data_IF_688665674670
#
_entry.id   IF_688665674670
#
_cell.length_a   1.000
_cell.length_b   1.000
_cell.length_c   1.000
_cell.angle_alpha   90.00
_cell.angle_beta   90.00
_cell.angle_gamma   90.00
#
_symmetry.space_group_name_H-M   'P 1'
#
loop_
_entity.id
_entity.type
_entity.pdbx_description
1 polymer ?
#
# COMPACT_ATOMS: atom_id res chain seq x y z
N UNK A 1 18.48 9.35 12.77
CA UNK A 1 19.15 9.30 11.46
C UNK A 1 19.92 11.02 10.99
N UNK A 2 19.30 12.18 11.38
CA UNK A 2 20.30 13.39 11.40
C UNK A 2 21.42 13.72 12.64
N UNK A 3 21.10 12.88 13.69
CA UNK A 3 22.14 13.07 15.15
C UNK A 3 23.10 11.99 14.65
N UNK A 4 22.46 10.68 14.69
CA UNK A 4 23.87 9.41 14.99
C UNK A 4 24.58 9.46 14.08
N UNK A 5 25.98 9.34 14.37
CA UNK A 5 26.85 9.51 13.75
C UNK A 5 27.21 7.85 13.35
N UNK A 6 27.93 6.99 12.44
CA UNK A 6 28.39 6.10 12.42
C UNK A 6 28.69 5.53 10.76
N UNK A 7 30.05 5.41 10.67
CA UNK A 7 30.73 4.82 9.61
C UNK A 7 31.06 6.19 8.35
N UNK A 8 31.45 5.39 7.31
CA UNK A 8 31.51 6.89 6.36
C UNK A 8 30.95 6.35 5.33
N UNK A 9 30.07 7.68 4.80
CA UNK A 9 29.60 7.57 3.54
C UNK A 9 30.05 7.64 2.63
N UNK A 10 29.89 6.73 1.29
CA UNK A 10 31.13 7.08 -0.16
C UNK A 10 30.44 8.84 -0.41
N UNK A 11 29.98 9.47 -0.15
CA UNK A 11 29.99 10.84 -0.57
C UNK A 11 31.40 11.56 0.77
N UNK A 12 31.92 11.08 1.66
CA UNK A 12 33.41 11.82 1.93
C UNK A 12 33.10 13.07 2.68
N UNK A 13 31.95 13.55 3.36
CA UNK A 13 31.78 14.77 3.71
C UNK A 13 32.58 15.27 4.82
N UNK A 14 32.58 14.25 6.25
CA UNK A 14 33.77 14.56 7.25
C UNK A 14 35.04 14.46 6.79
N UNK A 15 35.78 15.15 6.50
CA UNK A 15 37.11 15.91 6.06
C UNK A 15 38.17 15.39 7.06
N UNK A 16 37.15 15.39 8.35
CA UNK A 16 38.50 14.74 9.34
C UNK A 16 38.15 13.32 9.96
N UNK A 17 38.45 12.20 9.09
CA UNK A 17 38.61 11.07 9.43
C UNK A 17 37.01 10.41 10.39
N UNK A 18 36.42 11.11 11.00
CA UNK A 18 35.36 10.90 11.98
C UNK A 18 34.17 10.39 11.19
N UNK A 19 33.24 9.34 11.65
CA UNK A 19 31.92 9.26 11.48
C UNK A 19 31.21 10.14 11.15
N UNK A 20 30.16 10.10 9.60
CA UNK A 20 29.40 10.63 9.15
C UNK A 20 27.73 10.10 9.63
N UNK A 21 27.23 11.26 9.71
CA UNK A 21 25.82 11.12 9.73
C UNK A 21 24.78 10.07 9.37
N UNK A 22 24.49 9.22 9.59
CA UNK A 22 23.92 8.08 9.22
C UNK A 22 22.84 8.14 8.04
N UNK A 23 22.45 9.57 8.09
CA UNK A 23 21.45 9.99 6.66
C UNK A 23 22.26 10.10 5.96
N UNK A 24 23.96 10.13 5.57
CA UNK A 24 24.49 9.93 4.50
C UNK A 24 24.76 9.03 4.12
N UNK A 25 24.41 7.99 4.50
CA UNK A 25 24.50 6.53 4.05
C UNK A 25 23.23 6.11 3.02
N UNK A 26 23.04 5.60 1.80
CA UNK A 26 22.30 5.66 0.73
C UNK A 26 21.05 4.95 1.27
N UNK A 27 21.46 3.65 1.87
CA UNK A 27 20.92 2.25 2.11
C UNK A 27 19.83 3.12 3.09
N UNK A 28 19.79 3.92 4.05
CA UNK A 28 19.50 4.63 5.48
C UNK A 28 18.66 5.67 4.42
N UNK A 29 18.69 6.82 3.81
CA UNK A 29 18.24 7.38 2.76
C UNK A 29 16.86 6.62 2.30
N UNK A 30 17.40 5.45 1.33
CA UNK A 30 16.36 4.47 0.12
C UNK A 30 15.23 4.29 1.44
N UNK A 31 15.43 3.74 2.54
CA UNK A 31 14.47 3.12 3.23
C UNK A 31 13.69 4.29 3.72
N UNK A 32 14.14 5.79 4.54
CA UNK A 32 13.41 6.49 5.07
C UNK A 32 12.52 7.26 4.07
N UNK A 33 12.91 7.00 2.46
CA UNK A 33 12.41 7.89 1.42
C UNK A 33 11.08 6.80 1.25
N UNK A 34 11.10 5.38 1.40
CA UNK A 34 10.20 4.44 1.46
C UNK A 34 9.42 4.83 2.50
N UNK A 35 9.50 4.71 3.47
CA UNK A 35 8.87 4.53 4.66
C UNK A 35 7.92 6.00 4.12
N UNK A 36 7.92 7.20 3.94
CA UNK A 36 7.88 8.52 3.67
C UNK A 36 6.62 8.13 2.48
N UNK A 37 7.09 7.93 1.15
CA UNK A 37 6.08 7.27 0.28
C UNK A 37 4.71 6.77 0.39
N UNK A 38 5.40 5.26 1.20
CA UNK A 38 3.97 4.59 1.60
C UNK A 38 3.04 5.28 2.56
N UNK A 39 3.84 6.37 3.20
CA UNK A 39 2.61 6.87 4.61
C UNK A 39 1.76 7.85 3.98
N UNK A 40 2.57 8.40 3.04
CA UNK A 40 1.95 9.53 2.33
C UNK A 40 1.04 9.22 1.18
N UNK A 41 1.26 8.01 1.01
CA UNK A 41 0.32 7.26 -0.23
C UNK A 41 -1.05 6.79 0.42
N UNK A 42 -0.86 5.76 1.69
CA UNK A 42 -1.71 5.43 2.69
C UNK A 42 -2.51 6.92 3.14
N UNK A 43 -2.09 7.47 3.62
CA UNK A 43 -2.64 8.64 3.98
C UNK A 43 -3.83 9.71 2.82
N UNK A 44 -3.23 9.35 1.41
CA UNK A 44 -3.77 9.81 0.50
C UNK A 44 -4.99 9.26 -0.13
N UNK A 45 -4.53 7.54 -0.02
CA UNK A 45 -5.76 6.99 -0.47
C UNK A 45 -6.89 6.48 0.59
N UNK A 46 -6.85 6.73 2.20
CA UNK A 46 -7.56 6.94 2.62
C UNK A 46 -8.72 8.04 3.27
N UNK A 47 -8.18 9.06 2.80
CA UNK A 47 -9.10 10.15 2.57
C UNK A 47 -9.53 10.29 1.84
N UNK A 48 -9.11 9.96 0.44
CA UNK A 48 -10.19 9.89 -0.86
C UNK A 48 -11.18 8.53 -0.75
N UNK A 49 -10.96 7.63 0.23
CA UNK A 49 -11.57 6.35 0.59
C UNK A 49 -12.82 6.60 1.86
N UNK A 50 -12.17 7.85 2.75
CA UNK A 50 -13.45 8.49 3.44
C UNK A 50 -14.20 9.23 2.64
N UNK A 51 -14.02 10.14 1.59
CA UNK A 51 -14.65 11.06 0.74
C UNK A 51 -15.63 10.06 -0.32
N UNK A 52 -15.36 9.31 -0.69
CA UNK A 52 -15.98 7.78 -1.07
C UNK A 52 -17.35 7.13 -0.27
N UNK A 53 -16.96 7.13 1.01
CA UNK A 53 -18.21 6.89 2.09
C UNK A 53 -18.74 8.09 2.44
N UNK A 54 -18.43 9.11 2.68
CA UNK A 54 -19.05 10.16 2.58
C UNK A 54 -20.18 10.75 1.49
N UNK A 55 -19.90 10.51 0.41
CA UNK A 55 -20.79 10.39 -0.99
C UNK A 55 -21.62 9.19 -0.96
N UNK A 56 -21.15 8.06 -0.63
CA UNK A 56 -22.13 6.91 -0.86
C UNK A 56 -23.04 7.27 0.30
N UNK A 57 -23.28 7.56 1.52
CA UNK A 57 -24.00 7.88 2.60
C UNK A 57 -24.68 9.13 2.49
N UNK A 58 -24.49 10.46 1.71
CA UNK A 58 -25.47 11.85 1.82
C UNK A 58 -25.03 12.41 0.23
N UNK A 59 -24.65 11.86 -0.48
CA UNK A 59 -24.87 12.50 -2.66
C UNK A 59 -26.51 12.23 -2.37
N UNK A 60 -26.86 13.18 -3.10
CA UNK A 60 -28.26 13.55 -3.45
C UNK A 60 -29.02 12.57 -4.95
N UNK A 61 -27.99 12.10 -5.91
CA UNK A 61 -27.78 11.84 -7.32
C UNK A 61 -27.70 10.30 -6.57
N UNK A 62 -28.42 8.79 -6.88
CA UNK A 62 -28.50 7.84 -6.53
C UNK A 62 -27.49 6.99 -6.91
N UNK A 63 -27.18 7.18 -8.51
CA UNK A 63 -25.97 6.53 -9.27
C UNK A 63 -24.55 6.80 -9.02
N UNK A 64 -24.63 8.41 -8.40
CA UNK A 64 -23.21 9.01 -7.82
C UNK A 64 -22.77 8.24 -6.35
N UNK A 65 -23.95 7.99 -5.86
CA UNK A 65 -23.98 7.65 -4.10
C UNK A 65 -23.69 5.72 -4.38
N UNK A 66 -24.38 5.38 -5.63
CA UNK A 66 -24.14 3.55 -5.82
C UNK A 66 -22.76 3.65 -6.08
N UNK A 67 -21.96 4.27 -7.66
CA UNK A 67 -20.77 4.14 -8.13
C UNK A 67 -19.39 4.51 -6.76
N UNK A 68 -20.15 5.37 -5.64
CA UNK A 68 -19.15 5.72 -4.52
C UNK A 68 -19.46 4.27 -3.48
N UNK A 69 -20.78 3.92 -3.25
CA UNK A 69 -20.42 2.59 -2.75
C UNK A 69 -19.67 1.40 -3.46
N UNK A 70 -19.78 1.45 -4.10
CA UNK A 70 -19.07 0.59 -5.15
C UNK A 70 -17.26 0.39 -4.97
N UNK A 71 -17.16 1.74 -4.77
CA UNK A 71 -15.50 1.84 -4.39
C UNK A 71 -15.24 1.16 -3.51
N UNK A 72 -16.03 1.65 -1.95
CA UNK A 72 -15.90 1.57 -1.12
C UNK A 72 -16.21 0.00 -0.65
N UNK A 73 -16.93 -0.72 -0.79
CA UNK A 73 -16.95 -1.78 -1.01
C UNK A 73 -15.83 -2.54 -1.59
N UNK A 74 -15.28 -2.51 -3.21
CA UNK A 74 -13.77 -2.81 -3.45
C UNK A 74 -12.69 -2.83 -2.80
N UNK A 75 -12.67 -1.56 -2.17
CA UNK A 75 -11.13 -1.16 -1.35
C UNK A 75 -11.27 -1.37 0.26
N UNK A 76 -12.44 -1.68 0.77
CA UNK A 76 -12.15 -1.99 2.40
C UNK A 76 -11.42 -3.52 2.23
N UNK A 77 -11.47 -4.35 2.01
CA UNK A 77 -10.14 -5.36 1.83
C UNK A 77 -9.03 -5.03 1.57
N UNK A 78 -8.99 -4.34 0.42
CA UNK A 78 -7.64 -3.86 -0.10
C UNK A 78 -6.01 -2.52 0.93
N UNK A 79 -7.44 -2.24 1.33
CA UNK A 79 -6.75 -0.61 2.62
C UNK A 79 -6.54 -1.39 3.45
N UNK A 80 -7.44 -2.67 3.96
CA UNK A 80 -7.30 -3.42 5.52
C UNK A 80 -6.42 -4.33 5.06
N UNK A 81 -5.20 -4.83 4.43
CA UNK A 81 -4.26 -5.61 4.03
C UNK A 81 -3.30 -5.07 3.79
N UNK A 82 -3.40 -4.34 2.71
CA UNK A 82 -2.54 -2.83 2.66
C UNK A 82 -1.67 -2.78 3.60
N UNK A 83 -2.16 -1.28 4.20
CA UNK A 83 -2.24 -0.90 5.08
C UNK A 83 -1.45 -1.36 6.79
N UNK A 84 -2.06 -3.02 6.72
CA UNK A 84 -1.40 -3.38 8.08
C UNK A 84 -0.39 -4.46 7.43
N UNK A 85 0.20 -4.48 6.30
CA UNK A 85 0.98 -5.38 5.70
C UNK A 85 2.24 -3.96 5.26
N UNK A 86 2.22 -3.49 4.92
CA UNK A 86 2.95 -2.03 5.06
C UNK A 86 3.29 -1.30 6.15
N UNK A 87 2.13 -1.30 7.24
CA UNK A 87 2.62 -0.52 8.16
C UNK A 87 3.80 -1.81 9.04
N UNK A 88 3.61 -3.02 9.04
CA UNK A 88 4.52 -3.59 9.53
C UNK A 88 6.21 -3.77 8.93
N UNK A 89 6.32 -3.35 7.40
CA UNK A 89 7.53 -3.07 6.73
C UNK A 89 7.95 -2.01 7.33
N UNK A 90 7.21 -0.73 7.09
CA UNK A 90 7.29 0.40 7.99
C UNK A 90 8.12 0.52 9.64
N UNK A 91 7.05 0.04 10.36
CA UNK A 91 7.69 -0.29 11.58
C UNK A 91 8.99 -0.93 11.50
N UNK A 92 9.40 -2.08 11.03
CA UNK A 92 10.75 -2.95 10.88
C UNK A 92 11.96 -2.12 10.42
N UNK A 93 11.70 -0.95 9.29
CA UNK A 93 12.58 -0.63 8.74
C UNK A 93 12.79 0.52 9.41
N UNK A 94 11.95 1.31 10.57
CA UNK A 94 12.39 2.13 11.80
C UNK A 94 13.25 1.79 12.76
N UNK A 95 12.51 0.24 13.10
CA UNK A 95 13.62 0.04 14.49
C UNK A 95 14.72 -0.05 13.43
N UNK A 96 15.18 -0.73 12.33
CA UNK A 96 16.64 -0.98 11.58
C UNK A 96 17.16 0.13 11.41
N UNK A 97 16.60 1.18 11.15
CA UNK A 97 17.40 2.57 11.46
C UNK A 97 18.05 3.11 12.82
N UNK A 98 17.06 2.92 13.74
CA UNK A 98 17.19 3.22 15.21
C UNK A 98 18.74 1.77 15.50
N UNK A 99 19.20 0.47 14.72
CA UNK A 99 19.59 -0.04 15.38
C UNK A 99 19.36 -1.26 16.16
N UNK A 100 20.72 -1.03 16.80
CA UNK A 100 20.05 -1.97 18.77
C UNK A 100 19.85 -1.43 19.55
N UNK A 101 19.54 0.09 19.18
CA UNK A 101 18.73 0.83 20.27
C UNK A 101 16.97 0.74 20.05
N UNK A 102 16.98 0.42 18.59
CA UNK A 102 15.42 -0.05 18.16
C UNK A 102 14.93 -0.94 19.00
N UNK A 103 15.65 -2.06 19.61
CA UNK A 103 15.42 -3.21 19.48
C UNK A 103 15.35 -3.00 21.20
N UNK A 104 15.55 -2.02 21.86
CA UNK A 104 14.99 -1.83 23.21
C UNK A 104 13.82 -1.00 23.80
N UNK A 105 13.20 -1.13 24.79
CA UNK A 105 12.08 -0.75 25.30
C UNK A 105 12.26 0.65 25.17
N UNK A 106 13.78 1.49 25.67
CA UNK A 106 14.04 3.24 25.76
C UNK A 106 13.31 3.77 24.93
N UNK A 107 13.70 3.67 23.53
CA UNK A 107 13.78 3.90 22.46
C UNK A 107 11.52 4.00 21.84
N UNK A 108 10.92 3.41 22.76
CA UNK A 108 9.64 2.89 22.13
C UNK A 108 9.16 2.35 20.71
N UNK A 109 10.40 2.19 19.71
CA UNK A 109 10.19 1.99 18.37
C UNK A 109 9.84 -0.18 18.61
N UNK A 110 10.25 -0.34 19.09
CA UNK A 110 10.14 -1.98 19.61
C UNK A 110 8.53 -2.00 19.66
N UNK A 111 7.94 -1.36 20.36
CA UNK A 111 6.39 -1.29 21.27
C UNK A 111 5.92 -1.12 19.43
N UNK A 112 5.71 0.08 18.63
CA UNK A 112 4.94 0.34 17.87
C UNK A 112 5.52 -1.11 16.36
N UNK A 113 6.24 -1.47 16.29
CA UNK A 113 6.02 -2.90 15.73
C UNK A 113 5.74 -4.03 16.46
N UNK A 114 6.01 -4.16 17.71
CA UNK A 114 4.75 -5.17 18.70
C UNK A 114 3.29 -4.72 18.28
N UNK A 115 2.91 -3.03 18.46
CA UNK A 115 1.41 -3.14 18.56
C UNK A 115 0.95 -3.28 17.07
N UNK A 116 1.48 -3.21 15.68
CA UNK A 116 1.49 -3.05 14.39
C UNK A 116 0.84 -4.69 14.19
N UNK A 117 1.81 -5.96 15.12
CA UNK A 117 1.67 -7.23 14.81
C UNK A 117 0.30 -7.95 14.50
N UNK A 118 -1.16 -7.00 15.48
CA UNK A 118 -1.74 -6.86 15.67
C UNK A 118 -2.77 -7.05 14.51
N UNK A 119 -2.72 -5.69 14.00
CA UNK A 119 -3.45 -5.35 12.37
C UNK A 119 -3.51 -5.93 10.88
N UNK A 120 -2.85 -7.27 10.84
CA UNK A 120 -2.74 -8.08 10.44
C UNK A 120 -3.62 -9.42 10.47
N UNK A 121 -4.22 -9.28 11.64
CA UNK A 121 -4.58 -10.77 12.04
C UNK A 121 -5.94 -10.25 12.58
N UNK A 122 -6.54 -9.22 13.16
CA UNK A 122 -8.01 -9.09 13.28
C UNK A 122 -8.82 -8.02 12.85
N UNK A 123 -10.44 -8.62 13.23
CA UNK A 123 -10.45 -8.06 11.65
C UNK A 123 -10.94 -8.96 10.58
N UNK A 124 -10.95 -9.93 10.51
CA UNK A 124 -10.39 -10.66 9.83
C UNK A 124 -9.13 -10.64 9.36
N UNK A 125 -8.34 -12.17 9.09
CA UNK A 125 -6.94 -11.96 8.61
C UNK A 125 -6.37 -11.38 7.40
N UNK A 126 -5.35 -10.76 6.85
CA UNK A 126 -4.90 -10.26 5.21
C UNK A 126 -5.71 -11.65 4.47
N UNK A 127 -5.98 -12.49 4.90
CA UNK A 127 -5.75 -14.16 3.62
C UNK A 127 -7.67 -14.02 3.50
N UNK A 128 -8.21 -13.72 4.99
CA UNK A 128 -10.02 -13.56 4.75
C UNK A 128 -9.97 -11.97 3.89
N UNK A 129 -9.47 -11.21 4.00
CA UNK A 129 -9.66 -10.12 3.14
C UNK A 129 -9.45 -10.20 1.76
N UNK A 130 -8.36 -11.28 1.38
CA UNK A 130 -8.11 -11.70 -0.01
C UNK A 130 -9.32 -12.30 -0.31
N UNK A 131 -9.58 -13.36 0.23
CA UNK A 131 -10.59 -14.34 -0.03
C UNK A 131 -12.08 -13.24 -0.65
N UNK A 132 -12.22 -12.15 0.75
CA UNK A 132 -13.34 -11.60 0.27
C UNK A 132 -13.33 -10.48 -0.86
N UNK A 133 -11.96 -10.04 -1.23
CA UNK A 133 -11.58 -9.51 -2.42
C UNK A 133 -12.00 -10.41 -3.93
N UNK A 134 -11.46 -11.31 -3.74
CA UNK A 134 -12.02 -12.08 -4.86
C UNK A 134 -12.90 -12.85 -5.36
N UNK A 135 -13.45 -13.39 -4.31
CA UNK A 135 -14.56 -14.01 -4.44
C UNK A 135 -16.33 -13.81 -4.33
N UNK A 136 -16.14 -12.11 -3.75
CA UNK A 136 -17.21 -11.31 -3.68
C UNK A 136 -16.99 -9.72 -3.75
N UNK A 137 -16.11 -9.45 -4.27
CA UNK A 137 -16.07 -7.87 -5.17
C UNK A 137 -15.69 -8.01 -5.98
N UNK A 138 -14.51 -8.71 -6.43
CA UNK A 138 -14.27 -8.80 -8.30
C UNK A 138 -15.10 -9.67 -8.94
N UNK A 139 -15.95 -10.89 -8.29
CA UNK A 139 -16.77 -11.50 -9.05
C UNK A 139 -18.19 -10.91 -8.60
N UNK A 140 -18.30 -10.41 -8.17
CA UNK A 140 -19.71 -9.40 -8.00
C UNK A 140 -19.67 -8.63 -9.58
N UNK A 141 -21.11 -8.29 -10.00
CA UNK A 141 -21.50 -8.00 -11.08
C UNK A 141 -20.34 -8.37 -12.27
N UNK A 142 -19.85 -9.41 -12.61
CA UNK A 142 -19.15 -10.09 -13.69
C UNK A 142 -18.04 -8.92 -13.87
N UNK A 143 -17.24 -8.39 -12.68
CA UNK A 143 -16.01 -7.51 -12.52
C UNK A 143 -16.46 -6.21 -13.28
N UNK A 144 -17.65 -5.77 -13.31
CA UNK A 144 -18.01 -4.52 -13.31
C UNK A 144 -17.74 -3.15 -12.69
N UNK A 145 -16.79 -3.38 -11.47
CA UNK A 145 -16.77 -3.08 -10.05
C UNK A 145 -15.28 -2.03 -10.62
N UNK A 146 -14.40 -3.37 -10.46
CA UNK A 146 -13.21 -3.03 -11.11
C UNK A 146 -12.48 -2.42 -12.44
N UNK A 147 -13.66 -2.64 -13.72
CA UNK A 147 -13.41 -2.21 -14.33
C UNK A 147 -13.78 -0.15 -14.58
N UNK A 148 -14.89 -0.18 -13.46
CA UNK A 148 -14.91 1.36 -12.89
C UNK A 148 -14.17 2.21 -12.22
N UNK A 149 -13.27 1.21 -11.39
CA UNK A 149 -11.58 1.12 -10.95
C UNK A 149 -10.39 1.96 -11.80
N UNK A 150 -10.40 0.81 -12.58
CA UNK A 150 -9.42 1.09 -13.77
C UNK A 150 -9.66 1.94 -14.25
N UNK A 151 -10.84 2.66 -15.10
CA UNK A 151 -11.43 4.25 -15.81
C UNK A 151 -11.43 4.86 -14.77
N UNK A 152 -11.33 4.96 -13.72
CA UNK A 152 -11.11 6.10 -12.73
C UNK A 152 -9.61 6.63 -12.72
N UNK A 153 -8.94 5.45 -12.57
CA UNK A 153 -7.83 5.66 -12.50
C UNK A 153 -7.11 6.48 -13.79
N UNK A 154 -7.51 5.62 -15.03
CA UNK A 154 -7.10 6.04 -16.33
C UNK A 154 -6.88 7.70 -16.77
N UNK A 155 -8.73 7.91 -16.22
CA UNK A 155 -8.47 9.32 -16.29
C UNK A 155 -7.63 10.18 -15.40
N UNK A 156 -7.10 9.91 -14.44
CA UNK A 156 -6.69 10.63 -13.39
C UNK A 156 -4.79 10.81 -13.98
N UNK A 157 -4.68 9.71 -14.35
CA UNK A 157 -3.12 9.30 -15.29
C UNK A 157 -3.00 10.86 -16.52
N UNK A 158 -4.37 11.01 -17.42
CA UNK A 158 -4.46 11.38 -18.10
C UNK A 158 -4.50 12.80 -18.09
N UNK A 159 -4.16 13.32 -16.63
CA UNK A 159 -3.99 14.32 -16.37
C UNK A 159 -3.26 15.12 -16.96
N UNK A 160 -3.20 16.78 -17.44
CA UNK A 160 -1.93 17.29 -18.06
C UNK A 160 -0.65 18.11 -17.53
N UNK A 161 -0.93 17.17 -15.86
CA UNK A 161 0.47 17.45 -15.06
C UNK A 161 1.81 17.16 -15.23
N UNK A 162 2.78 17.58 -15.64
CA UNK A 162 3.80 17.71 -16.42
C UNK A 162 4.94 16.53 -15.16
N UNK A 163 4.58 16.92 -13.70
CA UNK A 163 5.67 16.27 -12.86
C UNK A 163 4.94 14.25 -12.59
N UNK A 164 3.88 14.35 -12.86
CA UNK A 164 3.45 12.91 -13.18
C UNK A 164 3.75 12.15 -14.82
N UNK A 165 3.83 12.88 -15.81
CA UNK A 165 4.16 12.59 -17.01
C UNK A 165 5.73 11.57 -17.34
N UNK A 166 6.19 11.04 -16.70
CA UNK A 166 7.44 10.49 -16.67
C UNK A 166 6.95 8.87 -16.19
N UNK A 167 5.89 9.03 -14.99
CA UNK A 167 5.73 7.59 -14.31
C UNK A 167 4.53 7.10 -15.18
N UNK A 168 3.96 7.96 -16.24
CA UNK A 168 2.57 7.69 -16.61
C UNK A 168 2.30 6.61 -17.49
N UNK A 169 3.40 6.15 -18.23
CA UNK A 169 4.16 4.84 -19.23
C UNK A 169 4.44 3.81 -18.34
N UNK A 170 5.03 3.65 -17.49
CA UNK A 170 4.97 2.83 -16.21
C UNK A 170 4.02 2.33 -15.61
N UNK A 171 3.30 3.49 -15.06
CA UNK A 171 2.02 2.94 -14.47
C UNK A 171 1.11 2.40 -15.31
N UNK A 172 0.82 2.93 -16.36
CA UNK A 172 -0.24 2.24 -17.85
C UNK A 172 0.15 0.61 -17.71
N UNK A 173 1.31 1.00 -17.64
CA UNK A 173 1.54 -1.21 -18.00
C UNK A 173 0.69 -1.70 -16.44
N UNK A 174 1.59 -1.24 -15.31
CA UNK A 174 0.95 -1.74 -14.24
C UNK A 174 -0.90 -1.78 -14.26
N UNK A 175 -1.26 -1.16 -14.76
CA UNK A 175 -2.86 -1.27 -15.02
C UNK A 175 -3.03 -2.18 -15.90
N UNK A 176 -2.60 -2.38 -16.51
CA UNK A 176 -2.63 -3.69 -17.80
C UNK A 176 -2.38 -4.62 -17.63
N UNK A 177 -1.44 -5.28 -16.38
CA UNK A 177 -1.57 -6.55 -15.48
C UNK A 177 -2.49 -6.35 -14.78
N UNK A 178 -2.96 -5.68 -13.97
CA UNK A 178 -4.06 -5.08 -12.72
C UNK A 178 -5.14 -6.03 -13.80
N UNK A 179 -5.11 -5.77 -14.65
CA UNK A 179 -6.64 -5.95 -16.05
C UNK A 179 -6.54 -7.29 -15.61
N UNK A 180 -5.49 -7.28 -16.81
CA UNK A 180 -5.58 -9.08 -17.07
C UNK A 180 -5.94 -9.85 -15.86
N UNK A 181 -5.03 -9.73 -14.55
CA UNK A 181 -5.14 -10.48 -13.77
C UNK A 181 -6.56 -10.62 -12.73
N UNK A 182 -7.22 -9.69 -12.81
CA UNK A 182 -8.82 -9.56 -12.59
C UNK A 182 -9.18 -10.31 -13.27
N UNK A 183 -9.38 -10.09 -13.94
CA UNK A 183 -10.52 -10.79 -15.41
C UNK A 183 -10.03 -12.61 -15.27
N UNK A 184 -8.90 -12.90 -15.01
CA UNK A 184 -8.81 -14.01 -14.69
C UNK A 184 -8.57 -15.04 -13.37
N UNK A 185 -8.76 -13.90 -12.39
CA UNK A 185 -9.36 -14.09 -11.39
C UNK A 185 -11.14 -14.36 -11.45
N UNK A 186 -11.28 -13.37 -12.30
CA UNK A 186 -12.96 -13.75 -12.51
C UNK A 186 -13.21 -14.80 -12.91
N UNK A 187 -12.41 -15.25 -13.53
CA UNK A 187 -12.99 -16.69 -14.67
C UNK A 187 -12.39 -17.67 -13.70
N UNK A 188 -11.76 -17.97 -12.93
CA UNK A 188 -11.12 -19.12 -12.21
C UNK A 188 -11.57 -18.94 -10.86
N UNK A 189 -12.69 -17.80 -10.45
CA UNK A 189 -13.54 -17.72 -8.91
C UNK A 189 -14.58 -19.11 -8.69
N UNK A 190 -14.81 -19.77 -9.58
CA UNK A 190 -15.78 -20.32 -9.23
C UNK A 190 -15.69 -21.60 -9.61
N UNK A 191 -14.46 -21.98 -10.22
CA UNK A 191 -13.95 -23.58 -11.04
C UNK A 191 -12.49 -24.20 -9.77
N UNK A 192 -12.05 -23.24 -9.51
CA UNK A 192 -10.54 -23.51 -8.90
C UNK A 192 -10.57 -22.49 -7.34
N UNK A 193 -11.49 -22.28 -6.39
CA UNK A 193 -11.55 -21.66 -5.53
C UNK A 193 -10.23 -22.17 -4.72
N UNK A 194 -9.79 -22.97 -4.27
CA UNK A 194 -8.66 -23.72 -3.16
C UNK A 194 -7.25 -22.95 -3.88
N UNK A 195 -6.94 -23.03 -5.45
CA UNK A 195 -6.18 -22.65 -6.39
C UNK A 195 -5.45 -20.92 -5.96
N UNK A 196 -6.86 -20.05 -5.64
CA UNK A 196 -7.13 -18.83 -5.97
C UNK A 196 -6.42 -18.33 -4.29
N UNK A 197 -6.98 -19.19 -3.51
CA UNK A 197 -6.61 -18.92 -2.48
C UNK A 197 -4.89 -18.74 -1.80
N UNK A 198 -4.30 -20.33 -2.68
CA UNK A 198 -3.31 -20.22 -2.95
C UNK A 198 -2.43 -19.00 -3.33
N UNK A 199 -2.74 -18.83 -4.84
CA UNK A 199 -1.78 -18.03 -5.54
C UNK A 199 -2.10 -16.63 -4.79
N UNK A 200 -3.38 -16.06 -4.20
CA UNK A 200 -3.40 -14.79 -3.86
C UNK A 200 -2.31 -14.67 -2.72
N UNK A 201 -1.32 -15.57 -1.71
CA UNK A 201 -0.79 -15.69 -0.57
C UNK A 201 0.70 -15.62 -1.96
N UNK A 202 0.67 -16.30 -2.57
CA UNK A 202 2.02 -16.19 -3.29
C UNK A 202 2.74 -15.09 -4.23
N UNK A 203 1.77 -13.79 -4.74
CA UNK A 203 1.80 -12.89 -5.08
C UNK A 203 3.01 -11.72 -4.47
N UNK A 204 3.18 -12.03 -2.99
CA UNK A 204 4.10 -11.17 -2.19
C UNK A 204 5.46 -11.57 -2.39
N UNK A 205 5.94 -12.38 -3.29
CA UNK A 205 6.92 -13.47 -3.48
C UNK A 205 7.62 -13.07 -5.05
#
# INVERSE_FOLDING_TARGET
>A
AKERKQGKSNNNKSQNGNADLIIEHADIRKSLLNMKSIIEGERALCFWLSQQTEVSLNHSDQKIKQDASDMVSLMTPVVKSLFSDLGMEITSDAMQIYGGYGYTKDQGIEQLYRDNRITPIYEGTNSVQAADLVFRKLSNKNGNIINKFLDLIKSETNSNNEKIKPFVKEFNNYLEILKKFSEWTIDRSETNRDCLLYTSDAADD
#
